data_IF_166589101471
#
_entry.id   IF_166589101471
#
_cell.length_a   1.000
_cell.length_b   1.000
_cell.length_c   1.000
_cell.angle_alpha   90.00
_cell.angle_beta   90.00
_cell.angle_gamma   90.00
#
_symmetry.space_group_name_H-M   'P 1'
#
loop_
_entity.id
_entity.type
_entity.pdbx_description
1 polymer ?
#
# COMPACT_ATOMS: atom_id res chain seq x y z
N UNK A 1 -14.84 19.40 -16.33
CA UNK A 1 -14.05 20.98 -15.33
C UNK A 1 -12.83 19.82 -14.80
N UNK A 2 -11.42 20.12 -15.16
CA UNK A 2 -10.30 19.68 -15.40
C UNK A 2 -9.70 19.46 -13.93
N UNK A 3 -10.06 18.86 -13.04
CA UNK A 3 -9.16 18.46 -11.74
C UNK A 3 -8.28 17.20 -11.55
N UNK A 4 -8.85 16.48 -12.59
CA UNK A 4 -7.97 15.47 -12.30
C UNK A 4 -6.06 15.28 -13.29
N UNK A 5 -6.32 16.20 -14.16
CA UNK A 5 -5.32 17.08 -14.80
C UNK A 5 -4.00 17.19 -13.93
N UNK A 6 -4.59 17.80 -13.28
CA UNK A 6 -3.35 18.35 -12.01
C UNK A 6 -3.35 17.89 -11.22
N UNK A 7 -3.61 17.00 -10.40
CA UNK A 7 -3.58 16.26 -9.71
C UNK A 7 -2.82 15.25 -10.23
N UNK A 8 -2.62 14.33 -11.25
CA UNK A 8 -1.80 13.74 -11.89
C UNK A 8 -0.46 14.05 -12.50
N UNK A 9 -0.22 15.39 -12.47
CA UNK A 9 0.98 16.40 -12.64
C UNK A 9 1.95 16.54 -11.54
N UNK A 10 1.03 16.96 -10.74
CA UNK A 10 1.41 17.24 -9.54
C UNK A 10 2.31 15.98 -8.74
N UNK A 11 1.35 15.01 -8.02
CA UNK A 11 1.73 13.98 -7.90
C UNK A 11 2.73 13.50 -8.68
N UNK A 12 2.87 13.12 -10.22
CA UNK A 12 4.10 12.77 -10.76
C UNK A 12 5.47 13.23 -10.48
N UNK A 13 5.35 15.06 -10.66
CA UNK A 13 6.12 15.90 -10.41
C UNK A 13 7.12 15.58 -8.99
N UNK A 14 6.26 15.58 -7.89
CA UNK A 14 6.48 15.52 -6.18
C UNK A 14 7.09 14.05 -6.07
N UNK A 15 6.48 12.92 -6.92
CA UNK A 15 6.57 11.27 -6.56
C UNK A 15 8.52 11.36 -7.66
N UNK A 16 8.45 12.40 -8.09
CA UNK A 16 10.24 11.67 -9.36
C UNK A 16 10.71 12.63 -8.38
N UNK A 17 10.75 13.18 -7.48
CA UNK A 17 11.53 14.12 -5.97
C UNK A 17 11.61 12.91 -4.90
N UNK A 18 10.92 12.17 -4.69
CA UNK A 18 11.12 10.94 -4.09
C UNK A 18 12.22 10.16 -4.13
N UNK A 19 13.12 10.22 -4.70
CA UNK A 19 14.07 9.46 -5.41
C UNK A 19 14.96 9.04 -3.83
N UNK A 20 14.86 9.27 -2.63
CA UNK A 20 15.27 9.25 -1.54
C UNK A 20 14.22 9.21 -0.53
N UNK A 21 14.87 7.16 -0.01
CA UNK A 21 14.62 6.28 0.97
C UNK A 21 14.31 7.13 2.41
N UNK A 22 13.49 7.41 3.20
CA UNK A 22 13.30 7.73 4.33
C UNK A 22 12.56 9.32 4.01
N UNK A 23 12.36 9.77 3.09
CA UNK A 23 11.67 11.28 3.09
C UNK A 23 10.08 10.69 2.64
N UNK A 24 10.11 9.60 2.46
CA UNK A 24 8.59 9.04 1.97
C UNK A 24 6.99 9.42 2.65
N UNK A 25 7.71 9.44 3.65
CA UNK A 25 6.42 10.36 4.86
C UNK A 25 6.21 11.67 4.34
N UNK A 26 5.97 11.28 3.39
CA UNK A 26 5.15 12.91 2.99
C UNK A 26 3.75 13.27 3.90
N UNK A 27 3.37 12.23 4.52
CA UNK A 27 2.03 12.55 4.91
C UNK A 27 2.17 11.96 6.63
N UNK A 28 1.87 13.39 7.09
CA UNK A 28 2.03 13.26 8.73
C UNK A 28 2.01 11.66 9.66
N UNK A 29 2.19 10.55 8.82
CA UNK A 29 1.68 9.38 9.53
C UNK A 29 2.47 9.44 11.28
N UNK A 30 1.81 9.13 12.38
CA UNK A 30 2.35 9.19 13.40
C UNK A 30 3.91 8.01 13.20
N UNK A 31 4.49 9.04 13.77
CA UNK A 31 5.96 8.02 13.76
C UNK A 31 5.94 6.81 14.95
N UNK A 32 5.00 6.82 15.98
CA UNK A 32 4.98 5.67 17.11
C UNK A 32 4.06 4.58 16.19
N UNK A 33 2.97 4.82 15.63
CA UNK A 33 1.99 4.16 14.96
C UNK A 33 2.89 3.22 13.83
N UNK A 34 3.40 4.13 12.99
CA UNK A 34 4.49 3.15 11.97
C UNK A 34 5.71 2.33 12.82
N UNK A 35 6.27 2.68 14.19
CA UNK A 35 7.12 2.00 14.55
C UNK A 35 6.56 0.50 15.20
N UNK A 36 5.22 1.09 15.93
CA UNK A 36 4.25 -0.19 16.62
C UNK A 36 3.74 -1.18 15.70
N UNK A 37 3.75 -1.21 13.98
CA UNK A 37 3.11 -1.86 13.12
C UNK A 37 4.89 -2.32 12.81
N UNK A 38 5.72 -1.76 12.62
CA UNK A 38 6.95 -2.62 12.18
C UNK A 38 7.43 -3.34 12.68
N UNK A 39 7.22 -3.55 14.03
CA UNK A 39 7.72 -3.90 15.28
C UNK A 39 6.83 -5.75 15.20
N UNK A 40 6.01 -5.76 14.74
CA UNK A 40 4.60 -6.78 14.54
C UNK A 40 5.07 -7.63 12.82
N UNK A 41 5.94 -7.37 12.30
CA UNK A 41 6.92 -7.61 10.86
C UNK A 41 7.26 -7.62 10.47
N UNK A 42 8.18 -8.58 10.78
CA UNK A 42 9.34 -9.52 10.03
C UNK A 42 9.02 -9.58 8.50
N UNK A 43 9.49 -9.00 7.60
CA UNK A 43 10.07 -9.63 6.28
C UNK A 43 10.51 -10.95 6.09
N UNK A 44 11.21 -10.91 6.96
CA UNK A 44 12.97 -11.55 6.75
C UNK A 44 12.47 -13.17 7.44
N UNK A 45 11.70 -13.07 8.94
CA UNK A 45 11.39 -14.07 9.10
C UNK A 45 9.91 -15.00 8.70
N UNK A 46 8.95 -14.18 8.44
CA UNK A 46 8.23 -14.43 7.56
C UNK A 46 8.37 -15.38 6.36
N UNK A 47 9.45 -14.69 5.62
CA UNK A 47 10.09 -15.62 4.24
C UNK A 47 10.68 -16.70 4.52
N UNK A 48 11.48 -17.00 5.50
CA UNK A 48 11.92 -18.05 6.34
C UNK A 48 10.99 -19.17 6.54
N UNK A 49 9.62 -18.76 7.10
CA UNK A 49 8.77 -19.50 7.30
C UNK A 49 8.19 -20.46 6.36
N UNK A 50 8.22 -19.63 5.07
CA UNK A 50 7.65 -19.78 4.05
C UNK A 50 8.44 -20.81 2.71
N UNK A 51 10.38 -20.56 3.51
CA UNK A 51 10.84 -21.52 2.79
C UNK A 51 10.77 -23.32 1.92
N UNK A 52 9.93 -23.81 2.68
CA UNK A 52 9.55 -24.84 2.83
C UNK A 52 7.93 -25.34 1.58
N UNK A 53 7.13 -24.48 1.74
CA UNK A 53 5.88 -24.24 1.23
C UNK A 53 6.00 -24.04 -0.33
N UNK A 54 5.11 -24.71 -0.63
CA UNK A 54 4.68 -24.98 -1.90
C UNK A 54 3.96 -22.99 -2.32
N UNK A 55 3.88 -22.68 -3.88
CA UNK A 55 3.61 -21.40 -4.26
C UNK A 55 1.71 -20.81 -3.56
N UNK A 56 0.91 -21.92 -3.82
CA UNK A 56 -0.56 -22.25 -3.22
C UNK A 56 -0.34 -21.96 -1.60
N UNK A 57 0.29 -22.93 -0.82
CA UNK A 57 0.24 -22.76 0.67
C UNK A 57 1.30 -21.23 1.13
N UNK A 58 2.61 -21.15 0.04
CA UNK A 58 2.79 -19.82 0.80
C UNK A 58 2.07 -18.15 0.12
N UNK A 59 1.33 -18.57 -0.62
CA UNK A 59 -0.16 -17.61 -1.44
C UNK A 59 -1.21 -17.15 0.10
N UNK A 60 -1.30 -18.50 0.27
CA UNK A 60 -2.82 -18.09 1.49
C UNK A 60 -1.89 -17.73 3.08
N UNK A 61 -0.90 -18.28 3.07
CA UNK A 61 0.15 -17.51 4.47
C UNK A 61 0.21 -16.14 4.31
N UNK A 62 0.58 -15.73 3.12
CA UNK A 62 0.84 -14.26 2.70
C UNK A 62 -0.48 -13.17 2.91
N UNK A 63 -1.50 -14.14 2.26
CA UNK A 63 -3.06 -13.81 2.45
C UNK A 63 -3.46 -13.22 3.53
N UNK A 64 -3.32 -13.93 4.18
CA UNK A 64 -3.48 -14.54 5.58
C UNK A 64 -2.56 -13.30 6.66
N UNK A 65 -1.52 -12.58 6.00
CA UNK A 65 -0.41 -12.12 6.71
C UNK A 65 -0.93 -10.97 6.40
N UNK A 66 -1.11 -10.22 5.85
CA UNK A 66 -1.56 -9.36 4.72
C UNK A 66 -2.76 -8.33 5.04
N UNK A 67 -3.70 -9.79 5.66
CA UNK A 67 -5.37 -9.44 6.07
C UNK A 67 -5.07 -8.86 7.69
N UNK A 68 -4.23 -9.21 8.30
CA UNK A 68 -4.26 -9.89 9.62
C UNK A 68 -3.17 -8.56 10.39
N UNK A 69 -2.58 -7.80 9.42
CA UNK A 69 -1.13 -6.79 9.43
C UNK A 69 -2.25 -5.45 8.81
N UNK A 70 -2.86 -5.27 7.84
CA UNK A 70 -4.08 -4.21 8.02
C UNK A 70 -4.90 -4.26 8.81
N UNK A 71 -5.61 -5.24 9.30
CA UNK A 71 -6.87 -4.72 10.78
C UNK A 71 -5.91 -4.38 11.90
N UNK A 72 -4.62 -5.00 11.65
CA UNK A 72 -4.21 -4.39 13.35
C UNK A 72 -3.99 -2.17 12.75
N UNK A 73 -2.72 -2.35 11.44
CA UNK A 73 -3.06 -1.01 11.35
C UNK A 73 -4.27 -0.22 11.38
N UNK A 74 -5.08 -0.26 11.13
CA UNK A 74 -6.58 0.35 11.10
C UNK A 74 -6.73 0.09 12.79
N UNK A 75 -6.89 -0.30 13.43
CA UNK A 75 -7.10 -0.54 15.13
C UNK A 75 -6.05 0.55 15.12
N UNK A 76 -4.88 0.31 15.60
CA UNK A 76 -4.33 1.16 15.39
C UNK A 76 -4.39 2.98 15.63
N UNK A 77 -4.45 2.70 13.99
CA UNK A 77 -4.55 4.22 13.36
C UNK A 77 -6.09 4.80 13.96
N UNK A 78 -6.57 4.42 14.40
CA UNK A 78 -8.11 4.78 14.62
C UNK A 78 -8.23 4.59 15.82
N UNK A 79 -8.00 4.15 16.57
CA UNK A 79 -8.28 3.55 18.28
C UNK A 79 -7.12 4.37 18.96
N UNK A 80 -5.98 4.20 18.79
CA UNK A 80 -4.79 4.71 19.77
C UNK A 80 -4.31 5.70 19.14
N UNK A 81 -3.60 5.90 17.75
CA UNK A 81 -3.37 7.25 17.15
C UNK A 81 -4.16 8.14 16.88
N UNK A 82 -5.69 8.04 16.89
CA UNK A 82 -6.39 8.82 16.44
C UNK A 82 -7.01 9.04 15.27
N UNK A 83 -7.80 9.24 13.90
CA UNK A 83 -7.79 9.19 12.84
C UNK A 83 -7.12 10.60 12.44
N UNK A 84 -6.31 10.80 12.10
CA UNK A 84 -5.72 11.99 11.26
C UNK A 84 -6.12 12.39 9.81
N UNK A 85 -6.68 11.51 9.40
CA UNK A 85 -7.56 11.79 7.62
C UNK A 85 -7.87 13.26 7.13
N UNK A 86 -7.93 14.04 8.28
CA UNK A 86 -8.96 15.18 7.83
C UNK A 86 -7.61 16.21 7.69
N UNK A 87 -6.64 15.95 9.06
CA UNK A 87 -5.78 16.79 9.17
C UNK A 87 -4.44 16.64 8.10
N UNK A 88 -4.58 15.53 7.32
CA UNK A 88 -3.69 15.05 6.17
C UNK A 88 -4.27 15.31 5.11
N UNK A 89 -5.59 15.49 4.89
CA UNK A 89 -5.84 15.89 3.33
C UNK A 89 -5.70 17.40 3.39
N UNK A 90 -5.84 18.15 4.72
CA UNK A 90 -5.86 19.64 5.08
C UNK A 90 -4.32 20.05 4.52
N UNK A 91 -3.58 18.84 5.34
CA UNK A 91 -2.11 18.79 4.99
C UNK A 91 -1.37 19.36 3.89
N UNK A 92 -1.70 18.26 2.64
CA UNK A 92 -1.64 18.21 1.17
C UNK A 92 -2.15 18.95 0.58
N UNK A 93 -3.65 19.35 0.81
CA UNK A 93 -4.08 20.38 -0.23
C UNK A 93 -3.38 21.79 -0.11
N UNK A 94 -2.49 21.73 1.58
CA UNK A 94 -2.23 23.17 1.69
C UNK A 94 -0.75 23.28 1.20
N UNK A 95 0.19 22.36 0.70
CA UNK A 95 0.99 21.86 0.03
C UNK A 95 1.12 21.69 -1.38
N UNK A 96 0.33 21.16 -2.03
CA UNK A 96 0.03 20.33 -3.17
C UNK A 96 -1.60 21.44 -4.33
N UNK A 97 -2.43 22.00 -3.44
CA UNK A 97 -3.69 22.10 -4.26
C UNK A 97 -4.57 20.75 -4.09
N UNK A 98 -3.69 19.59 -4.21
CA UNK A 98 -4.77 18.37 -4.17
C UNK A 98 -5.83 18.10 -3.06
N UNK A 99 -6.57 17.53 -3.09
CA UNK A 99 -8.02 17.18 -2.66
C UNK A 99 -7.87 16.11 -2.36
N UNK A 100 -7.42 15.02 -1.44
CA UNK A 100 -6.85 13.61 -1.15
C UNK A 100 -8.67 13.14 -0.95
N UNK A 101 -8.87 12.16 -1.79
CA UNK A 101 -10.24 11.84 -2.38
C UNK A 101 -10.73 10.66 -1.59
N UNK A 102 -9.66 9.99 -0.96
CA UNK A 102 -9.45 8.64 -0.26
C UNK A 102 -9.20 8.15 1.22
N UNK A 103 -10.42 7.62 2.06
CA UNK A 103 -9.98 7.26 3.60
C UNK A 103 -9.06 5.72 3.10
N UNK A 104 -9.31 4.99 2.05
CA UNK A 104 -8.87 3.96 1.11
C UNK A 104 -7.12 4.52 1.27
N UNK A 105 -6.69 5.36 0.72
CA UNK A 105 -5.77 6.00 0.40
C UNK A 105 -4.87 6.00 1.80
N UNK A 106 -5.59 6.80 3.20
CA UNK A 106 -4.33 6.34 4.10
C UNK A 106 -4.51 5.05 4.79
N UNK A 107 -5.17 3.83 5.06
CA UNK A 107 -4.48 3.10 4.88
C UNK A 107 -3.79 1.99 4.74
N UNK A 108 -3.85 1.78 3.01
CA UNK A 108 -2.88 1.71 2.23
C UNK A 108 -1.21 2.37 2.12
N UNK A 109 -1.44 4.02 2.22
CA UNK A 109 -0.02 4.51 2.31
C UNK A 109 0.78 4.15 4.24
N UNK A 110 0.00 3.60 4.99
CA UNK A 110 0.46 3.28 6.18
C UNK A 110 0.81 1.96 6.06
N UNK A 111 0.50 1.52 5.42
CA UNK A 111 0.36 -0.13 5.59
C UNK A 111 1.51 -0.46 4.42
N UNK A 112 1.86 0.35 3.34
CA UNK A 112 2.71 0.81 2.00
C UNK A 112 3.70 1.05 2.18
N UNK A 113 3.80 2.47 2.78
CA UNK A 113 4.93 3.07 3.24
C UNK A 113 5.48 3.02 4.79
N UNK A 114 4.74 2.92 5.65
CA UNK A 114 4.92 2.60 7.10
C UNK A 114 5.95 1.80 6.99
N UNK A 115 5.81 0.53 6.72
CA UNK A 115 6.20 -1.33 6.87
C UNK A 115 7.25 -1.58 6.38
N UNK A 116 7.12 -0.63 4.67
CA UNK A 116 8.12 -1.26 4.00
C UNK A 116 8.85 0.40 3.13
N UNK A 117 9.62 1.16 3.94
CA UNK A 117 9.87 2.02 3.75
C UNK A 117 11.17 2.15 2.63
N UNK A 118 11.82 0.98 2.28
CA UNK A 118 12.82 0.29 1.40
C UNK A 118 12.12 0.12 -0.19
N UNK A 119 10.99 -0.05 -0.51
CA UNK A 119 9.75 0.11 -1.51
C UNK A 119 9.97 1.46 -2.04
N UNK A 120 9.69 1.01 -3.49
CA UNK A 120 9.81 1.98 -4.35
C UNK A 120 8.49 1.74 -5.09
N UNK A 121 7.39 2.76 -5.01
CA UNK A 121 6.16 2.97 -5.27
C UNK A 121 5.95 4.01 -6.22
N UNK A 122 4.98 4.59 -6.98
CA UNK A 122 4.87 5.79 -7.48
C UNK A 122 2.86 5.43 -7.82
N UNK A 123 1.93 6.25 -7.20
CA UNK A 123 0.66 6.37 -7.75
C UNK A 123 0.24 7.50 -8.71
N UNK A 124 0.12 6.73 -9.79
CA UNK A 124 -0.08 7.15 -11.33
C UNK A 124 -1.21 7.85 -11.42
N UNK A 125 -2.68 7.34 -10.47
CA UNK A 125 -3.63 7.80 -11.00
C UNK A 125 -4.65 7.63 -9.27
N UNK A 126 -5.00 8.89 -8.83
CA UNK A 126 -5.89 8.72 -7.60
C UNK A 126 -6.77 9.51 -8.31
N UNK A 127 -8.19 9.29 -7.95
CA UNK A 127 -9.18 9.34 -7.93
C UNK A 127 -10.91 8.86 -6.50
N UNK A 128 -11.49 9.59 -6.90
CA UNK A 128 -12.80 8.72 -6.12
C UNK A 128 -12.91 7.32 -6.59
N UNK A 129 -12.78 7.08 -7.55
CA UNK A 129 -12.99 6.01 -7.95
C UNK A 129 -11.93 4.35 -8.55
N UNK A 130 -10.98 5.39 -8.50
CA UNK A 130 -9.98 4.70 -9.03
C UNK A 130 -8.37 5.05 -8.36
N UNK A 131 -7.41 3.87 -8.01
CA UNK A 131 -6.69 3.89 -7.75
C UNK A 131 -5.28 3.45 -8.64
N UNK A 132 -4.21 3.45 -9.07
CA UNK A 132 -3.24 2.91 -9.67
C UNK A 132 -2.03 3.70 -9.19
N UNK A 133 -1.82 2.22 -8.61
CA UNK A 133 -0.09 1.68 -7.89
C UNK A 133 0.59 1.40 -8.48
N UNK A 134 2.05 1.85 -8.64
CA UNK A 134 3.00 1.15 -9.53
C UNK A 134 4.38 0.65 -7.90
N UNK A 135 4.59 -0.38 -7.90
CA UNK A 135 5.50 -0.59 -7.34
C UNK A 135 6.78 -1.05 -7.89
N UNK A 136 8.21 -0.66 -7.95
CA UNK A 136 9.15 -0.78 -8.71
C UNK A 136 10.49 -1.30 -7.97
N UNK A 137 10.16 -1.49 -6.79
CA UNK A 137 11.18 -2.98 -6.02
C UNK A 137 10.16 -2.71 -4.37
N UNK A 138 10.13 -4.24 -4.16
CA UNK A 138 9.39 -4.53 -3.37
C UNK A 138 10.12 -5.48 -2.52
N UNK A 139 10.31 -5.19 -1.29
CA UNK A 139 11.01 -6.06 -0.13
C UNK A 139 10.69 -7.41 0.03
N UNK A 140 9.23 -7.62 0.86
CA UNK A 140 8.34 -8.51 0.21
C UNK A 140 9.11 -9.64 -0.67
N UNK A 141 8.60 -9.03 -2.10
CA UNK A 141 9.29 -10.67 -3.25
C UNK A 141 10.88 -10.50 -2.83
N UNK A 142 11.49 -9.35 -3.10
CA UNK A 142 12.96 -9.50 -2.48
C UNK A 142 13.42 -10.71 -1.87
N UNK A 143 12.56 -10.74 -0.45
CA UNK A 143 13.01 -11.78 0.70
C UNK A 143 12.03 -12.83 0.25
N UNK A 144 11.28 -12.98 -0.26
CA UNK A 144 10.84 -14.38 -0.89
C UNK A 144 11.67 -14.67 -2.15
N UNK A 145 12.31 -14.24 -3.14
CA UNK A 145 13.29 -14.84 -3.86
C UNK A 145 14.76 -15.43 -2.86
N UNK A 146 15.22 -14.47 -1.99
CA UNK A 146 16.28 -15.20 -1.44
C UNK A 146 16.07 -16.18 -0.91
N UNK A 147 14.78 -16.97 -0.03
CA UNK A 147 14.64 -18.12 0.34
C UNK A 147 14.31 -18.96 -0.93
N UNK A 148 14.46 -18.74 -1.97
CA UNK A 148 14.12 -19.80 -3.25
C UNK A 148 12.72 -19.67 -3.57
N UNK A 149 11.85 -19.06 -2.80
CA UNK A 149 10.37 -18.78 -3.40
C UNK A 149 10.24 -18.68 -4.87
N UNK A 150 9.45 -19.48 -5.67
CA UNK A 150 9.64 -19.19 -7.31
C UNK A 150 7.89 -18.41 -7.36
N UNK A 151 7.68 -18.01 -7.88
CA UNK A 151 6.24 -17.16 -8.70
C UNK A 151 6.14 -16.14 -8.00
N UNK A 152 4.97 -15.63 -7.64
CA UNK A 152 4.78 -14.27 -6.92
C UNK A 152 3.38 -14.71 -5.70
N UNK A 153 3.72 -15.59 -4.66
CA UNK A 153 2.70 -15.70 -3.54
C UNK A 153 2.39 -14.50 -2.80
N UNK A 154 3.16 -13.28 -3.29
CA UNK A 154 3.09 -12.03 -2.45
C UNK A 154 1.80 -11.06 -2.74
N UNK A 155 1.00 -11.49 -3.91
CA UNK A 155 -0.40 -11.02 -4.43
C UNK A 155 -1.02 -10.97 -3.85
N UNK A 156 -1.33 -12.68 -2.74
CA UNK A 156 -2.27 -12.81 -1.54
C UNK A 156 -2.09 -11.57 -0.77
N UNK A 157 -0.34 -10.92 -0.26
CA UNK A 157 -0.44 -10.44 0.76
C UNK A 157 -1.26 -9.05 0.04
N UNK A 158 -0.62 -8.24 -0.96
CA UNK A 158 -0.94 -6.85 -1.52
C UNK A 158 -2.61 -7.32 -1.52
N UNK A 159 -3.57 -7.62 -2.12
CA UNK A 159 -4.62 -8.21 -2.55
C UNK A 159 -5.47 -8.11 -0.76
N UNK A 160 -5.37 -8.98 -0.11
CA UNK A 160 -5.89 -9.35 1.03
C UNK A 160 -6.05 -7.64 2.00
N UNK A 161 -4.72 -7.21 1.98
CA UNK A 161 -4.69 -5.58 2.70
C UNK A 161 -5.64 -4.67 1.77
N UNK A 162 -5.63 -4.65 0.75
CA UNK A 162 -6.69 -4.07 -0.23
C UNK A 162 -8.21 -4.19 0.55
N UNK A 163 -8.45 -5.57 0.78
CA UNK A 163 -9.67 -5.78 0.36
C UNK A 163 -9.99 -5.94 2.11
N UNK A 164 -8.79 -5.71 3.06
CA UNK A 164 -9.15 -5.55 4.40
C UNK A 164 -9.60 -3.98 4.30
N UNK A 165 -8.68 -3.16 3.65
CA UNK A 165 -8.83 -1.74 3.54
C UNK A 165 -10.35 -1.08 3.29
N UNK A 166 -11.05 -1.75 2.40
CA UNK A 166 -12.15 -1.42 1.67
C UNK A 166 -13.14 -1.79 2.31
N UNK A 167 -13.31 -3.16 2.83
CA UNK A 167 -13.93 -3.45 4.12
C UNK A 167 -14.41 -2.47 5.21
N UNK A 168 -13.33 -2.10 5.59
CA UNK A 168 -13.18 -0.62 6.37
C UNK A 168 -13.82 0.38 6.24
N UNK A 169 -13.78 0.85 5.21
CA UNK A 169 -14.75 2.27 4.94
C UNK A 169 -15.69 2.16 3.96
N UNK A 170 -16.20 0.62 3.91
CA UNK A 170 -17.65 0.14 3.42
C UNK A 170 -17.14 0.23 1.66
N UNK A 171 -16.31 0.36 1.07
CA UNK A 171 -16.41 0.25 -0.37
C UNK A 171 -16.21 -1.17 -0.77
N UNK A 172 -16.77 -1.39 -1.98
CA UNK A 172 -16.65 -2.49 -2.72
C UNK A 172 -15.69 -2.30 -4.28
N UNK A 173 -14.60 -3.04 -3.80
CA UNK A 173 -13.85 -2.42 -4.68
C UNK A 173 -13.24 -4.34 -5.68
N UNK A 174 -12.58 -3.61 -6.95
CA UNK A 174 -12.41 -4.64 -7.68
C UNK A 174 -11.07 -4.28 -7.82
N UNK A 175 -10.23 -5.47 -7.34
CA UNK A 175 -8.30 -5.29 -7.61
C UNK A 175 -7.94 -6.17 -9.06
N UNK A 176 -7.49 -5.16 -9.92
CA UNK A 176 -6.38 -5.60 -11.10
C UNK A 176 -5.12 -5.65 -10.86
N UNK A 177 -4.42 -6.79 -11.29
CA UNK A 177 -2.90 -6.34 -11.41
C UNK A 177 -2.44 -6.83 -12.81
N UNK A 178 -2.73 -5.88 -13.75
CA UNK A 178 -1.95 -6.54 -15.16
C UNK A 178 -0.42 -6.72 -15.10
N UNK A 179 0.66 -5.76 -14.16
CA UNK A 179 1.68 -6.09 -14.49
C UNK A 179 2.54 -6.48 -12.72
N UNK A 180 3.22 -7.76 -13.43
CA UNK A 180 3.55 -8.21 -12.17
C UNK A 180 5.46 -7.81 -12.01
N UNK A 181 6.28 -7.68 -11.01
CA UNK A 181 7.66 -7.52 -11.04
C UNK A 181 8.62 -8.43 -11.86
N UNK A 182 8.00 -9.88 -11.54
CA UNK A 182 8.89 -10.58 -12.65
C UNK A 182 8.71 -10.77 -13.97
N UNK A 183 7.79 -10.28 -14.54
CA UNK A 183 7.19 -10.17 -16.09
C UNK A 183 7.55 -8.55 -16.35
N UNK A 184 7.21 -7.98 -15.80
CA UNK A 184 7.41 -6.31 -16.12
C UNK A 184 8.45 -5.34 -15.82
N UNK A 185 9.39 -6.08 -14.49
CA UNK A 185 10.07 -5.41 -13.45
C UNK A 185 9.10 -3.87 -12.69
N UNK A 186 7.85 -4.70 -12.48
CA UNK A 186 6.71 -3.56 -11.55
C UNK A 186 5.48 -4.47 -11.63
N UNK A 187 5.31 -4.39 -9.81
CA UNK A 187 3.81 -4.52 -9.71
C UNK A 187 2.93 -3.41 -10.19
N UNK A 188 1.83 -3.40 -11.06
CA UNK A 188 0.88 -2.32 -11.21
C UNK A 188 -0.51 -3.03 -10.63
N UNK A 189 -0.89 -2.22 -9.95
CA UNK A 189 -2.21 -2.56 -9.45
C UNK A 189 -2.99 -1.35 -9.49
N UNK A 190 -4.42 -1.96 -10.12
CA UNK A 190 -5.76 -0.88 -10.69
C UNK A 190 -6.64 -1.56 -9.38
N UNK A 191 -6.99 -0.32 -8.39
CA UNK A 191 -8.24 -0.93 -7.47
C UNK A 191 -8.98 0.57 -7.92
N UNK A 192 -10.37 -0.19 -8.77
CA UNK A 192 -11.37 0.64 -8.77
C UNK A 192 -12.75 0.03 -7.58
N UNK A 193 -13.19 1.59 -7.17
CA UNK A 193 -14.13 1.34 -6.21
C UNK A 193 -15.65 1.10 -6.83
N UNK A 194 -16.24 0.03 -6.83
CA UNK A 194 -17.73 0.45 -7.26
C UNK A 194 -18.88 1.23 -6.68
N UNK A 195 -19.47 2.03 -7.42
CA UNK A 195 -20.69 2.50 -7.10
C UNK A 195 -21.34 1.80 -5.87
N UNK A 196 -21.29 2.42 -4.25
CA UNK A 196 -22.27 1.53 -3.86
C UNK A 196 -23.73 1.77 -4.51
N UNK A 197 -24.86 0.42 -4.69
CA UNK A 197 -25.86 0.56 -4.75
C UNK A 197 -26.80 0.83 -3.71
#
# INVERSE_FOLDING_TARGET
MTTGWKYGKLLKERLMTLEKPGKALLFDADKGLVEEITHKFDIGAVAKSLQDKDEKEAYKALEELGRNLMKLTIELADNKYLDRTGQMIEKVYKQTGISFPHRLGRYVELSVFGLRPTDRWNMTRATTRELVLQVSACSIYKALNEVGIKGLPCKGFCFASFETAADKTGDRINIGMPKTLPENSMCEFHVSVQPGG
#
